data_IF_352784912439
#
_entry.id   IF_352784912439
#
_cell.length_a   1.000
_cell.length_b   1.000
_cell.length_c   1.000
_cell.angle_alpha   90.00
_cell.angle_beta   90.00
_cell.angle_gamma   90.00
#
_symmetry.space_group_name_H-M   'P 1'
#
loop_
_entity.id
_entity.type
_entity.pdbx_description
1 polymer ?
#
# COMPACT_ATOMS: atom_id res chain seq x y z
N UNK A 1 19.43 17.00 -26.98
CA UNK A 1 18.50 16.09 -27.38
C UNK A 1 17.61 14.83 -27.86
N UNK A 2 18.43 14.93 -28.85
CA UNK A 2 17.73 13.17 -29.31
C UNK A 2 18.64 12.19 -28.82
N UNK A 3 19.77 12.64 -28.30
CA UNK A 3 21.04 11.34 -27.43
C UNK A 3 20.79 11.20 -25.94
N UNK A 4 19.67 12.05 -25.42
CA UNK A 4 19.28 11.88 -24.12
C UNK A 4 18.01 11.16 -24.06
N UNK A 5 17.24 10.89 -25.24
CA UNK A 5 16.40 10.35 -25.40
C UNK A 5 16.61 8.92 -25.51
N UNK A 6 17.50 9.02 -26.09
CA UNK A 6 18.25 7.41 -27.11
C UNK A 6 18.70 6.81 -25.91
N UNK A 7 19.75 7.62 -25.01
CA UNK A 7 20.07 6.86 -24.02
C UNK A 7 19.08 6.25 -22.56
N UNK A 8 17.59 7.36 -22.87
CA UNK A 8 17.00 6.87 -21.99
C UNK A 8 16.18 5.97 -22.41
N UNK A 9 15.80 5.40 -23.45
CA UNK A 9 14.86 4.83 -24.12
C UNK A 9 15.79 3.40 -24.35
N UNK A 10 17.05 2.98 -24.32
CA UNK A 10 17.51 2.19 -24.34
C UNK A 10 17.90 1.91 -22.92
N UNK A 11 18.31 2.90 -22.25
CA UNK A 11 18.27 2.31 -20.70
C UNK A 11 17.10 1.16 -19.94
N UNK A 12 15.64 1.95 -20.60
CA UNK A 12 14.41 1.42 -19.98
C UNK A 12 14.28 0.16 -20.84
N UNK A 13 15.45 -0.56 -21.80
CA UNK A 13 14.64 -1.91 -22.34
C UNK A 13 15.72 -2.99 -21.02
N UNK A 14 16.66 -2.58 -20.12
CA UNK A 14 17.23 -3.55 -19.12
C UNK A 14 16.43 -3.29 -17.63
N UNK A 15 15.00 -2.27 -17.71
CA UNK A 15 14.14 -2.34 -16.91
C UNK A 15 13.01 -3.06 -16.45
N UNK A 16 12.84 -3.83 -15.27
CA UNK A 16 11.79 -4.51 -14.64
C UNK A 16 10.37 -3.24 -15.32
N UNK A 17 9.38 -4.24 -15.93
CA UNK A 17 8.22 -3.55 -16.17
C UNK A 17 7.34 -3.74 -14.97
N UNK A 18 7.58 -4.81 -13.66
CA UNK A 18 6.86 -5.05 -12.25
C UNK A 18 7.92 -4.61 -11.07
N UNK A 19 7.44 -3.72 -10.86
CA UNK A 19 7.64 -2.76 -9.44
C UNK A 19 7.35 -3.54 -7.97
N UNK A 20 7.94 -3.96 -7.17
CA UNK A 20 7.77 -4.69 -6.13
C UNK A 20 8.17 -3.62 -4.68
N UNK A 21 7.16 -3.13 -4.14
CA UNK A 21 7.88 -2.25 -2.75
C UNK A 21 7.46 -3.31 -1.09
N UNK A 22 8.32 -2.95 -0.34
CA UNK A 22 8.14 -4.08 0.69
C UNK A 22 8.65 -3.68 1.63
N UNK A 23 7.77 -3.39 2.86
CA UNK A 23 8.38 -2.63 3.78
C UNK A 23 7.82 -3.64 5.39
N UNK A 24 8.48 -3.29 6.36
CA UNK A 24 8.57 -4.75 7.34
C UNK A 24 8.55 -3.88 8.64
N UNK A 25 7.93 -4.12 10.01
CA UNK A 25 7.81 -3.55 11.19
C UNK A 25 7.26 -4.80 12.43
N UNK A 26 8.15 -5.40 13.14
CA UNK A 26 7.90 -5.92 14.69
C UNK A 26 7.11 -5.12 15.27
N UNK A 27 5.80 -5.55 15.66
CA UNK A 27 5.16 -4.61 17.10
C UNK A 27 5.03 -6.14 17.33
N UNK A 28 5.16 -5.68 18.95
CA UNK A 28 5.13 -6.37 20.05
C UNK A 28 3.99 -6.74 20.35
N UNK A 29 3.24 -7.77 19.90
CA UNK A 29 1.71 -7.97 20.01
C UNK A 29 1.52 -9.06 19.33
N UNK A 30 0.49 -10.41 19.50
CA UNK A 30 0.30 -10.63 18.91
C UNK A 30 -0.57 -10.55 17.66
N UNK A 31 -0.52 -11.20 16.09
CA UNK A 31 -1.19 -10.92 15.30
C UNK A 31 -2.60 -11.12 14.95
N UNK A 32 -3.23 -11.53 16.01
CA UNK A 32 -4.69 -11.19 16.51
C UNK A 32 -5.13 -10.07 16.68
N UNK A 33 -4.18 -9.55 17.74
CA UNK A 33 -4.77 -7.81 17.96
C UNK A 33 -4.39 -6.87 16.62
N UNK A 34 -3.76 -7.33 15.68
CA UNK A 34 -2.79 -6.45 14.76
C UNK A 34 -4.09 -6.31 13.59
N UNK A 35 -4.59 -7.64 12.93
CA UNK A 35 -5.24 -7.57 12.17
C UNK A 35 -6.69 -6.72 11.70
N UNK A 36 -7.63 -7.04 12.89
CA UNK A 36 -8.83 -6.25 13.07
C UNK A 36 -8.42 -4.73 12.43
N UNK A 37 -7.24 -4.32 12.69
CA UNK A 37 -6.63 -2.87 12.12
C UNK A 37 -7.10 -2.75 10.62
N UNK A 38 -6.34 -3.82 9.90
CA UNK A 38 -5.76 -4.14 8.44
C UNK A 38 -7.01 -4.56 7.73
N UNK A 39 -7.48 -5.77 8.67
CA UNK A 39 -9.09 -6.59 7.68
C UNK A 39 -10.46 -5.57 7.73
N UNK A 40 -10.59 -4.91 8.93
CA UNK A 40 -11.65 -3.63 8.71
C UNK A 40 -11.22 -2.75 7.88
N UNK A 41 -11.81 -2.50 6.87
CA UNK A 41 -10.91 -1.49 5.92
C UNK A 41 -11.72 0.28 6.33
N UNK A 42 -12.41 0.26 7.05
CA UNK A 42 -12.83 1.66 8.11
C UNK A 42 -11.84 1.95 9.00
N UNK A 43 -10.94 1.19 9.53
CA UNK A 43 -9.58 1.15 10.37
C UNK A 43 -8.21 1.94 10.04
N UNK A 44 -8.67 2.03 8.58
CA UNK A 44 -7.06 2.39 7.73
C UNK A 44 -7.25 4.24 8.25
N UNK A 45 -8.43 4.67 8.44
CA UNK A 45 -8.37 6.28 8.68
C UNK A 45 -7.31 6.50 10.26
N UNK A 46 -7.45 5.24 10.82
CA UNK A 46 -6.49 5.74 12.12
C UNK A 46 -4.84 5.60 11.77
N UNK A 47 -4.28 4.73 11.08
CA UNK A 47 -2.88 4.33 10.68
C UNK A 47 -2.53 4.63 8.92
N UNK A 48 -3.44 5.33 8.39
CA UNK A 48 -3.28 4.85 6.76
C UNK A 48 -2.80 6.60 6.87
N UNK A 49 -1.28 6.42 5.84
CA UNK A 49 -0.38 7.75 6.00
C UNK A 49 -1.28 8.60 4.64
N UNK A 50 -2.35 7.98 3.23
CA UNK A 50 -2.74 9.24 3.08
C UNK A 50 -3.63 9.79 3.73
N UNK A 51 -4.41 9.39 4.14
CA UNK A 51 -5.06 10.37 5.21
C UNK A 51 -4.82 11.07 6.19
N UNK A 52 -3.53 11.11 6.49
CA UNK A 52 -2.77 12.10 6.95
C UNK A 52 -1.91 13.02 6.51
N UNK A 53 -2.05 12.54 5.25
CA UNK A 53 -1.42 13.60 4.24
C UNK A 53 -2.62 14.62 3.55
N UNK A 54 -3.70 14.19 4.10
CA UNK A 54 -5.09 14.88 3.74
C UNK A 54 -6.10 14.55 4.37
N UNK A 55 -5.98 15.40 5.51
CA UNK A 55 -7.49 15.08 6.61
C UNK A 55 -8.99 14.99 5.85
N UNK A 56 -8.85 16.03 4.57
CA UNK A 56 -10.03 16.24 4.14
C UNK A 56 -10.88 15.01 2.80
N UNK A 57 -9.93 13.84 2.81
CA UNK A 57 -10.38 13.35 1.30
C UNK A 57 -11.35 12.35 1.79
N UNK A 58 -12.37 12.37 1.14
CA UNK A 58 -13.64 11.95 1.16
C UNK A 58 -13.48 10.14 0.67
N UNK A 59 -13.75 9.40 1.42
CA UNK A 59 -13.86 7.87 1.65
C UNK A 59 -15.55 7.63 1.38
N UNK A 60 -15.37 6.57 1.01
CA UNK A 60 -17.11 6.00 0.55
C UNK A 60 -16.44 4.50 0.87
N UNK A 61 -17.34 4.38 1.78
CA UNK A 61 -16.95 2.42 2.08
C UNK A 61 -18.25 1.76 1.37
N UNK A 62 -17.80 0.51 1.00
CA UNK A 62 -18.92 -0.44 0.00
C UNK A 62 -19.56 -1.02 1.34
N UNK A 63 -20.32 -1.96 0.84
CA UNK A 63 -21.01 -2.60 1.84
C UNK A 63 -20.75 -3.59 2.88
N UNK A 64 -19.60 -3.95 2.18
CA UNK A 64 -18.81 -5.31 3.18
C UNK A 64 -17.59 -4.27 3.77
N UNK A 65 -17.61 -4.76 5.24
CA UNK A 65 -17.04 -3.99 6.15
C UNK A 65 -15.75 -4.78 6.59
N UNK A 66 -15.67 -5.95 6.44
CA UNK A 66 -13.88 -7.00 6.73
C UNK A 66 -13.99 -7.86 5.99
N UNK A 67 -12.46 -8.13 5.73
CA UNK A 67 -12.06 -9.64 4.63
C UNK A 67 -12.75 -9.33 3.49
N UNK A 68 -12.17 -10.27 2.78
CA UNK A 68 -12.11 -10.47 1.07
C UNK A 68 -13.57 -9.54 0.49
N UNK A 69 -13.87 -8.91 -0.09
CA UNK A 69 -15.09 -8.16 -0.56
C UNK A 69 -15.18 -6.90 -0.01
N UNK A 70 -14.82 -6.72 1.14
CA UNK A 70 -14.41 -4.80 2.14
C UNK A 70 -13.65 -4.12 1.20
N UNK A 71 -14.26 -2.76 0.58
CA UNK A 71 -13.68 -2.09 0.05
C UNK A 71 -13.96 -0.79 0.22
N UNK A 72 -12.82 0.39 0.05
CA UNK A 72 -13.82 1.80 -0.31
C UNK A 72 -13.00 2.33 -1.75
N UNK A 73 -13.56 3.65 -1.99
CA UNK A 73 -13.18 4.97 -2.86
C UNK A 73 -12.82 5.89 -2.02
N UNK A 74 -12.06 6.74 -2.49
CA UNK A 74 -11.62 7.80 -2.04
C UNK A 74 -10.89 8.99 -3.33
N UNK A 75 -11.42 10.09 -2.45
CA UNK A 75 -11.27 11.01 -3.66
C UNK A 75 -10.64 12.38 -2.80
N UNK A 76 -9.60 12.69 -3.52
CA UNK A 76 -8.68 13.87 -2.95
C UNK A 76 -8.55 15.44 -4.09
N UNK A 77 -8.43 16.80 -3.47
CA UNK A 77 -7.80 17.75 -4.18
C UNK A 77 -6.40 17.51 -4.33
N UNK A 78 -5.71 17.18 -3.26
CA UNK A 78 -4.02 16.50 -3.05
C UNK A 78 -3.91 15.72 -4.39
N UNK A 79 -3.10 15.97 -4.71
CA UNK A 79 -2.47 15.34 -6.20
C UNK A 79 -1.28 13.85 -5.65
N UNK A 80 -1.16 14.03 -4.46
CA UNK A 80 -0.52 13.20 -3.98
C UNK A 80 -1.06 11.97 -3.52
N UNK A 81 -2.37 12.15 -3.65
CA UNK A 81 -3.12 10.93 -2.87
C UNK A 81 -4.23 10.86 -3.47
N UNK A 82 -4.53 11.66 -4.59
CA UNK A 82 -5.89 11.50 -5.76
C UNK A 82 -6.98 11.10 -5.44
N UNK A 83 -7.49 10.18 -6.72
CA UNK A 83 -8.84 9.16 -6.05
C UNK A 83 -8.64 7.70 -6.67
N UNK A 84 -9.31 6.74 -6.27
CA UNK A 84 -8.83 5.77 -6.61
C UNK A 84 -10.09 4.71 -5.78
N UNK A 85 -9.93 3.33 -6.08
CA UNK A 85 -10.60 2.53 -5.21
C UNK A 85 -9.93 1.24 -4.54
N UNK A 86 -10.04 0.62 -3.51
CA UNK A 86 -9.06 0.09 -2.81
C UNK A 86 -10.02 -1.40 -2.67
N UNK A 87 -10.05 -2.28 -2.71
CA UNK A 87 -10.74 -3.84 -1.74
C UNK A 87 -9.73 -4.70 -1.64
N UNK A 88 -10.38 -5.67 -0.46
CA UNK A 88 -9.60 -7.05 -0.27
C UNK A 88 -10.15 -7.94 -0.87
N UNK A 89 -8.91 -8.49 -1.79
CA UNK A 89 -9.50 -9.53 -2.16
C UNK A 89 -9.43 -11.58 -2.16
N UNK A 90 -8.29 -11.19 -0.68
CA UNK A 90 -8.21 -12.28 0.24
C UNK A 90 -7.54 -12.22 1.36
N UNK A 91 -8.58 -13.22 2.50
CA UNK A 91 -8.16 -12.79 3.88
C UNK A 91 -7.91 -13.78 4.71
N UNK A 92 -6.73 -14.13 5.04
CA UNK A 92 -6.61 -15.20 6.11
C UNK A 92 -6.54 -14.93 7.39
N UNK A 93 -7.27 -14.75 8.49
CA UNK A 93 -6.84 -14.31 9.96
C UNK A 93 -5.96 -14.68 10.50
N UNK A 94 -5.27 -13.46 10.64
CA UNK A 94 -4.06 -13.26 11.32
C UNK A 94 -2.89 -14.06 10.49
N UNK A 95 -3.43 -14.27 9.63
CA UNK A 95 -1.74 -14.84 8.31
C UNK A 95 -1.51 -13.53 8.07
N UNK A 96 -2.74 -12.86 6.68
CA UNK A 96 -2.16 -12.79 5.17
C UNK A 96 -3.73 -11.63 4.76
N UNK A 97 -3.66 -10.77 4.51
CA UNK A 97 -4.69 -10.02 3.76
C UNK A 97 -3.97 -9.43 2.07
N UNK A 98 -4.79 -9.80 1.10
CA UNK A 98 -4.61 -9.27 0.08
C UNK A 98 -5.45 -8.13 -0.57
N UNK A 99 -5.21 -7.29 -1.18
CA UNK A 99 -5.65 -6.59 -2.23
C UNK A 99 -5.57 -5.60 -3.13
N UNK A 100 -6.86 -5.19 -3.86
CA UNK A 100 -6.29 -4.59 -5.34
C UNK A 100 -6.93 -3.34 -5.58
N UNK A 101 -5.84 -2.30 -5.92
CA UNK A 101 -6.15 -1.00 -5.66
C UNK A 101 -6.06 -0.47 -7.11
N UNK A 102 -7.56 -0.02 -7.45
CA UNK A 102 -7.73 1.20 -9.11
C UNK A 102 -6.95 2.61 -8.81
N UNK A 103 -5.99 3.12 -8.92
CA UNK A 103 -5.38 4.13 -9.46
C UNK A 103 -6.03 5.08 -10.70
N UNK A 104 -6.94 5.66 -10.25
CA UNK A 104 -7.92 6.57 -11.08
C UNK A 104 -7.06 7.12 -12.57
N UNK A 105 -6.76 6.56 -13.64
CA UNK A 105 -6.03 7.00 -14.69
C UNK A 105 -4.59 6.79 -14.91
N UNK A 106 -4.32 5.67 -13.68
CA UNK A 106 -2.55 5.42 -13.80
C UNK A 106 -2.32 3.79 -13.19
N UNK A 107 -3.46 2.90 -13.26
CA UNK A 107 -3.71 1.98 -13.12
C UNK A 107 -3.32 1.18 -12.00
N UNK A 108 -3.43 -0.43 -11.79
CA UNK A 108 -3.99 -1.22 -10.84
C UNK A 108 -2.66 -1.75 -9.96
N UNK A 109 -2.71 -1.61 -8.86
CA UNK A 109 -1.42 -2.40 -7.99
C UNK A 109 -1.84 -3.57 -7.12
N UNK A 110 -1.16 -4.37 -7.04
CA UNK A 110 -1.53 -5.87 -6.17
C UNK A 110 -0.63 -5.58 -4.64
N UNK A 111 -2.09 -5.04 -3.66
CA UNK A 111 -1.00 -5.06 -2.02
C UNK A 111 -1.42 -6.31 -1.17
N UNK A 112 -0.62 -6.24 -0.16
CA UNK A 112 -0.73 -7.44 0.57
C UNK A 112 -0.10 -7.12 2.08
N UNK A 113 -1.08 -7.74 3.17
CA UNK A 113 0.06 -7.43 4.79
C UNK A 113 0.29 -8.87 4.79
N UNK A 114 1.27 -9.19 5.68
CA UNK A 114 1.44 -10.43 6.15
C UNK A 114 1.49 -10.93 7.62
N UNK A 115 1.31 -11.34 8.68
CA UNK A 115 1.32 -11.19 9.68
C UNK A 115 2.53 -12.66 10.09
N UNK A 116 3.63 -12.60 10.38
CA UNK A 116 4.55 -13.49 11.07
C UNK A 116 4.88 -13.44 12.15
N UNK A 117 4.82 -14.52 12.86
CA UNK A 117 5.06 -14.37 14.44
C UNK A 117 6.49 -14.97 14.68
N UNK A 118 6.81 -14.13 15.42
CA UNK A 118 8.93 -13.83 15.79
C UNK A 118 8.91 -13.82 17.00
N UNK A 119 9.91 -13.51 17.57
CA UNK A 119 10.41 -13.55 18.63
C UNK A 119 10.10 -12.12 19.41
N UNK A 120 9.52 -11.51 20.31
CA UNK A 120 9.07 -10.09 20.54
C UNK A 120 7.81 -9.54 19.81
N UNK A 121 7.10 -10.49 18.98
CA UNK A 121 5.77 -9.94 18.62
C UNK A 121 5.15 -10.87 17.15
N UNK A 122 5.13 -9.94 16.48
CA UNK A 122 4.46 -9.97 14.89
C UNK A 122 5.58 -8.97 14.01
N UNK A 123 6.48 -9.79 13.05
CA UNK A 123 6.36 -8.71 11.90
C UNK A 123 5.38 -8.87 11.27
N UNK A 124 5.03 -7.29 11.23
CA UNK A 124 3.91 -7.27 10.17
C UNK A 124 4.68 -6.70 9.00
N UNK A 125 4.41 -6.95 7.58
CA UNK A 125 5.03 -6.55 6.23
C UNK A 125 3.90 -6.08 5.59
N UNK A 126 3.98 -5.30 5.18
CA UNK A 126 3.54 -4.44 3.87
C UNK A 126 4.02 -4.30 2.27
N UNK A 127 3.41 -4.92 1.79
CA UNK A 127 4.08 -5.08 0.29
C UNK A 127 2.87 -4.65 -1.06
N UNK A 128 3.71 -4.62 -2.45
CA UNK A 128 2.94 -3.55 -3.45
C UNK A 128 3.24 -4.03 -4.30
N UNK A 129 2.85 -4.64 -5.37
CA UNK A 129 3.37 -4.83 -6.78
C UNK A 129 2.32 -4.25 -7.90
N UNK A 130 3.26 -3.08 -8.52
CA UNK A 130 2.72 -2.96 -9.96
C UNK A 130 3.15 -3.10 -11.24
N UNK A 131 2.37 -2.98 -12.26
CA UNK A 131 2.88 -3.37 -13.85
C UNK A 131 2.76 -2.12 -14.01
N UNK A 132 4.30 -1.34 -14.49
CA UNK A 132 4.70 -0.34 -15.04
C UNK A 132 4.17 -0.32 -16.71
N UNK A 133 3.75 -1.58 -17.26
CA UNK A 133 3.73 -1.49 -18.70
C UNK A 133 5.42 -1.81 -19.32
N UNK A 134 5.20 -1.17 -20.64
CA UNK A 134 6.48 -1.02 -21.76
C UNK A 134 7.16 -0.15 -21.39
N UNK A 135 6.20 0.99 -21.22
CA UNK A 135 6.83 2.67 -21.61
C UNK A 135 7.80 3.04 -21.01
N UNK A 136 8.75 3.70 -21.26
CA UNK A 136 10.54 3.80 -21.22
C UNK A 136 10.04 4.82 -20.01
N UNK A 137 9.60 5.43 -20.11
CA UNK A 137 9.13 7.02 -18.94
C UNK A 137 8.79 5.98 -17.58
N UNK A 138 7.75 5.11 -17.70
CA UNK A 138 7.10 4.85 -16.87
C UNK A 138 7.88 3.58 -16.31
N UNK A 139 8.65 3.02 -16.63
CA UNK A 139 9.94 1.66 -15.98
C UNK A 139 10.57 3.21 -15.24
N UNK A 140 11.14 3.93 -15.49
CA UNK A 140 12.03 4.85 -15.19
C UNK A 140 11.62 5.07 -13.89
N UNK A 141 10.60 6.08 -13.77
CA UNK A 141 9.31 6.06 -12.78
C UNK A 141 9.31 5.15 -11.62
N UNK A 142 9.44 4.05 -12.17
CA UNK A 142 9.06 2.90 -11.11
C UNK A 142 10.04 2.56 -10.13
N UNK A 143 11.70 3.13 -10.94
CA UNK A 143 12.39 3.21 -9.99
C UNK A 143 12.49 4.11 -8.65
N UNK A 144 11.63 5.14 -8.81
CA UNK A 144 11.98 5.88 -7.83
C UNK A 144 10.15 5.44 -6.87
N UNK A 145 9.32 4.64 -7.30
CA UNK A 145 8.51 4.50 -6.52
C UNK A 145 8.35 3.61 -5.08
N UNK A 146 9.46 2.55 -5.43
CA UNK A 146 10.47 2.03 -3.47
C UNK A 146 10.89 3.28 -2.90
N UNK A 147 11.24 4.51 -2.89
CA UNK A 147 11.54 5.38 -2.34
C UNK A 147 10.35 6.24 -2.02
N UNK A 148 9.42 6.52 -2.86
CA UNK A 148 8.28 7.07 -2.40
C UNK A 148 7.25 6.45 -1.50
N UNK A 149 6.95 5.51 -2.28
CA UNK A 149 5.99 4.62 -1.50
C UNK A 149 6.57 3.78 -0.53
N UNK A 150 7.38 3.42 -0.48
CA UNK A 150 8.18 2.88 0.68
C UNK A 150 7.95 3.38 1.96
N UNK A 151 8.41 5.23 1.49
CA UNK A 151 7.95 5.50 3.04
C UNK A 151 6.59 6.26 3.14
N UNK A 152 6.17 5.78 2.50
CA UNK A 152 4.60 6.16 2.71
C UNK A 152 4.05 4.91 3.90
N UNK A 153 4.50 3.54 3.06
CA UNK A 153 4.83 2.04 4.14
C UNK A 153 5.46 1.87 5.43
N UNK A 154 6.23 2.71 5.66
CA UNK A 154 7.18 2.72 6.97
C UNK A 154 6.39 3.97 7.64
N UNK A 155 6.01 5.14 7.50
CA UNK A 155 4.33 5.71 8.33
C UNK A 155 3.43 5.00 8.22
N UNK A 156 3.08 4.27 7.55
CA UNK A 156 2.00 3.41 7.92
C UNK A 156 2.27 2.58 9.19
N UNK A 157 3.00 2.02 8.79
CA UNK A 157 3.53 0.37 9.72
C UNK A 157 3.69 1.01 11.29
N UNK A 158 4.31 2.63 11.26
CA UNK A 158 4.40 2.89 12.36
C UNK A 158 3.49 3.74 13.32
N UNK A 159 2.83 3.81 12.68
CA UNK A 159 1.27 4.36 13.35
C UNK A 159 0.58 3.06 13.39
N UNK A 160 0.61 2.36 12.72
CA UNK A 160 -0.08 1.03 12.96
C UNK A 160 0.28 0.64 14.37
N UNK A 161 1.81 0.44 14.43
CA UNK A 161 2.24 -0.29 15.43
C UNK A 161 1.84 0.96 16.98
N UNK A 162 1.98 2.18 16.57
CA UNK A 162 1.71 3.10 17.92
C UNK A 162 0.79 3.05 18.33
N UNK A 163 -0.71 3.02 17.64
CA UNK A 163 -2.10 2.81 17.77
C UNK A 163 -2.45 1.04 18.65
N UNK A 164 -1.93 0.22 18.21
CA UNK A 164 -1.93 -1.07 19.14
C UNK A 164 -1.02 -0.84 20.27
N UNK A 165 0.17 -0.93 20.49
CA UNK A 165 0.73 -0.34 21.26
C UNK A 165 -0.18 0.71 22.78
N UNK A 166 -0.81 1.76 22.09
CA UNK A 166 -1.51 2.41 23.16
C UNK A 166 -2.66 2.01 23.90
N UNK A 167 -3.15 0.87 23.04
CA UNK A 167 -4.38 0.18 23.57
C UNK A 167 -4.25 -1.01 24.17
N UNK A 168 -2.65 -1.57 24.19
CA UNK A 168 -2.47 -2.85 25.08
C UNK A 168 -2.19 -2.82 26.46
#
# INVERSE_FOLDING_TARGET
FIVLVLGLFIFSLFLSPVVKVERSLVIPVEAAVIFPLVNVVRNWELWSPWKAQDPSVKITYGEKESGAGAGYSWESRNRNVGRGHMSVTESKPDQYIATSTDFTGMGTAKGYFRFEPVAGGTRVTWGMVCDMGQQPLRKVMGLMMDKWVGSDFEKGLEALGKIVIRNS
#
